data_IF_344168267054
#
_entry.id   IF_344168267054
#
_cell.length_a   1.000
_cell.length_b   1.000
_cell.length_c   1.000
_cell.angle_alpha   90.00
_cell.angle_beta   90.00
_cell.angle_gamma   90.00
#
_symmetry.space_group_name_H-M   'P 1'
#
loop_
_entity.id
_entity.type
_entity.pdbx_description
1 polymer ?
#
# COMPACT_ATOMS: atom_id res chain seq x y z
N UNK A 1 -51.27 50.58 -34.88
CA UNK A 1 -50.14 50.57 -34.40
C UNK A 1 -49.90 49.37 -32.99
N UNK A 2 -49.68 48.31 -32.90
CA UNK A 2 -49.98 47.84 -31.49
C UNK A 2 -49.03 46.30 -31.95
N UNK A 3 -47.90 46.92 -31.04
CA UNK A 3 -46.82 45.52 -31.31
C UNK A 3 -47.39 44.42 -30.22
N UNK A 4 -47.81 43.32 -30.21
CA UNK A 4 -47.31 41.99 -29.19
C UNK A 4 -47.06 41.47 -29.26
N UNK A 5 -45.70 41.41 -28.08
CA UNK A 5 -44.06 40.57 -28.10
C UNK A 5 -44.82 39.36 -28.02
N UNK A 6 -44.19 38.29 -28.42
CA UNK A 6 -44.18 37.02 -28.68
C UNK A 6 -42.99 36.59 -27.53
N UNK A 7 -43.43 36.53 -26.15
CA UNK A 7 -42.95 36.10 -24.98
C UNK A 7 -42.16 34.26 -25.19
N UNK A 8 -40.68 34.48 -25.91
CA UNK A 8 -39.81 33.13 -26.04
C UNK A 8 -39.79 32.56 -24.38
N UNK A 9 -40.65 31.55 -23.94
CA UNK A 9 -40.59 30.76 -23.15
C UNK A 9 -38.31 29.81 -23.06
N UNK A 10 -37.79 30.00 -22.45
CA UNK A 10 -36.95 29.39 -22.82
C UNK A 10 -36.48 28.42 -21.47
N UNK A 11 -37.18 27.39 -21.90
CA UNK A 11 -37.26 25.85 -20.49
C UNK A 11 -35.56 25.81 -20.86
N UNK A 12 -35.02 26.10 -19.51
CA UNK A 12 -34.02 25.57 -19.32
C UNK A 12 -33.48 24.20 -18.41
N UNK A 13 -33.36 23.17 -19.16
CA UNK A 13 -33.50 21.52 -18.58
C UNK A 13 -32.28 21.47 -17.82
N UNK A 14 -32.20 21.50 -16.43
CA UNK A 14 -31.56 21.15 -15.73
C UNK A 14 -31.10 20.57 -15.39
N UNK A 15 -30.00 19.84 -15.84
CA UNK A 15 -29.22 18.34 -16.22
C UNK A 15 -29.17 18.06 -14.79
N UNK A 16 -29.92 17.52 -13.77
CA UNK A 16 -29.14 16.59 -12.63
C UNK A 16 -28.47 15.49 -13.14
N UNK A 17 -27.07 15.92 -12.87
CA UNK A 17 -26.34 14.98 -13.26
C UNK A 17 -26.38 13.59 -11.94
N UNK A 18 -27.36 13.05 -11.74
CA UNK A 18 -27.07 12.08 -10.61
C UNK A 18 -26.17 11.08 -11.25
N UNK A 19 -24.76 11.88 -10.35
CA UNK A 19 -23.98 10.58 -9.97
C UNK A 19 -24.53 9.60 -8.77
N UNK A 20 -25.20 8.75 -9.50
CA UNK A 20 -25.03 7.31 -8.79
C UNK A 20 -23.57 7.04 -8.16
N UNK A 21 -23.19 7.34 -7.45
CA UNK A 21 -22.16 6.53 -6.71
C UNK A 21 -22.93 4.97 -6.37
N UNK A 22 -22.20 4.38 -7.19
CA UNK A 22 -22.90 2.78 -6.57
C UNK A 22 -22.05 2.46 -5.38
N UNK A 23 -23.20 2.39 -4.42
CA UNK A 23 -22.93 2.06 -2.99
C UNK A 23 -22.28 0.62 -2.85
N UNK A 24 -21.09 0.20 -2.79
CA UNK A 24 -20.24 -0.86 -3.37
C UNK A 24 -20.58 -1.68 -1.84
N UNK A 25 -21.67 -2.03 -1.47
CA UNK A 25 -21.97 -3.01 -0.51
C UNK A 25 -20.74 -4.67 -0.28
N UNK A 26 -19.69 -4.51 -0.88
CA UNK A 26 -18.89 -5.65 -0.61
C UNK A 26 -18.04 -5.67 0.54
N UNK A 27 -18.09 -6.55 1.69
CA UNK A 27 -17.86 -6.49 2.80
C UNK A 27 -16.98 -7.09 2.22
N UNK A 28 -15.52 -6.38 2.50
CA UNK A 28 -14.54 -7.05 2.69
C UNK A 28 -13.87 -7.68 3.54
N UNK A 29 -13.01 -8.89 3.07
CA UNK A 29 -12.87 -10.27 3.60
C UNK A 29 -11.27 -9.97 4.15
N UNK A 30 -10.46 -9.48 2.70
CA UNK A 30 -8.90 -9.61 3.34
C UNK A 30 -8.18 -8.38 2.70
N UNK A 31 -7.48 -7.33 3.54
CA UNK A 31 -6.99 -6.56 3.17
C UNK A 31 -5.53 -6.74 3.27
N UNK A 32 -4.72 -6.51 2.31
CA UNK A 32 -3.44 -6.89 2.78
C UNK A 32 -2.61 -5.92 1.46
N UNK A 33 -1.26 -5.34 2.39
CA UNK A 33 -0.97 -4.35 1.93
C UNK A 33 0.57 -4.87 2.19
N UNK A 34 1.22 -4.78 1.22
CA UNK A 34 2.46 -6.05 0.83
C UNK A 34 3.63 -4.58 0.33
N UNK A 35 4.28 -4.18 1.30
CA UNK A 35 5.50 -3.82 1.06
C UNK A 35 7.05 -4.21 0.63
N UNK A 36 7.52 -4.28 -0.43
CA UNK A 36 8.60 -4.16 -1.03
C UNK A 36 9.95 -3.25 -0.34
N UNK A 37 10.51 -3.73 0.08
CA UNK A 37 11.72 -2.67 0.78
C UNK A 37 12.45 -2.44 -0.16
N UNK A 38 12.19 -0.95 -0.57
CA UNK A 38 13.25 -0.64 -1.45
C UNK A 38 12.40 -0.89 -3.62
N UNK A 39 11.93 -1.34 -3.30
CA UNK A 39 11.06 -1.31 -4.61
C UNK A 39 11.27 -0.30 -5.64
N UNK A 40 12.30 0.15 -6.64
CA UNK A 40 12.23 1.11 -7.43
C UNK A 40 11.04 1.08 -8.68
N UNK A 41 10.50 1.46 -8.79
CA UNK A 41 9.35 1.84 -10.14
C UNK A 41 9.69 1.64 -11.13
N UNK A 42 10.65 1.74 -11.94
CA UNK A 42 11.23 0.36 -13.06
C UNK A 42 11.43 -0.23 -13.17
N UNK A 43 12.06 -0.74 -12.24
CA UNK A 43 11.92 -2.20 -12.03
C UNK A 43 10.67 -2.84 -12.23
N UNK A 44 9.39 -2.80 -12.02
CA UNK A 44 8.31 -3.36 -12.77
C UNK A 44 8.22 -3.16 -14.14
N UNK A 45 8.81 -2.09 -15.07
CA UNK A 45 8.84 -2.46 -16.27
C UNK A 45 9.99 -3.25 -17.05
N UNK A 46 10.91 -3.69 -16.17
CA UNK A 46 12.56 -4.21 -16.62
C UNK A 46 12.53 -5.78 -16.01
N UNK A 47 11.89 -5.92 -14.72
CA UNK A 47 11.79 -7.18 -13.87
C UNK A 47 10.97 -8.12 -14.67
N UNK A 48 10.88 -9.57 -14.75
CA UNK A 48 10.31 -10.91 -15.18
C UNK A 48 9.15 -10.76 -13.94
N UNK A 49 7.94 -10.34 -13.54
CA UNK A 49 7.06 -10.27 -12.31
C UNK A 49 5.67 -10.07 -12.84
N UNK A 50 5.43 -11.60 -13.20
CA UNK A 50 3.93 -12.21 -13.41
C UNK A 50 2.59 -11.72 -12.63
N UNK A 51 3.37 -11.84 -11.28
CA UNK A 51 1.99 -11.62 -9.96
C UNK A 51 2.23 -10.30 -9.84
N UNK A 52 3.02 -9.28 -9.98
CA UNK A 52 2.75 -8.27 -9.42
C UNK A 52 2.31 -7.18 -11.04
N UNK A 53 2.78 -8.10 -12.38
CA UNK A 53 2.17 -7.13 -13.59
C UNK A 53 0.27 -7.55 -13.55
N UNK A 54 0.12 -9.14 -13.14
CA UNK A 54 -1.18 -9.22 -13.25
C UNK A 54 -1.99 -8.55 -12.08
N UNK A 55 -1.57 -7.97 -10.93
CA UNK A 55 -2.17 -6.72 -10.01
C UNK A 55 -2.31 -5.31 -10.61
N UNK A 56 -1.25 -4.89 -11.44
CA UNK A 56 -1.15 -3.71 -11.97
C UNK A 56 -1.99 -3.71 -12.87
N UNK A 57 -2.44 -4.72 -14.01
CA UNK A 57 -3.21 -5.15 -15.11
C UNK A 57 -4.74 -5.36 -14.62
N UNK A 58 -4.87 -6.22 -14.02
CA UNK A 58 -6.20 -6.50 -12.67
C UNK A 58 -6.83 -4.92 -12.36
N UNK A 59 -6.18 -4.43 -11.93
CA UNK A 59 -6.45 -3.03 -10.94
C UNK A 59 -6.03 -1.98 -11.73
N UNK A 60 -5.34 -0.92 -10.22
CA UNK A 60 -4.76 0.09 -11.18
C UNK A 60 -3.19 0.60 -10.21
N UNK A 61 -2.97 1.63 -11.00
CA UNK A 61 -1.50 1.53 -10.53
C UNK A 61 -0.66 3.12 -11.01
N UNK A 62 -0.14 3.31 -9.81
CA UNK A 62 0.90 4.78 -10.57
C UNK A 62 2.41 4.03 -10.07
N UNK A 63 3.57 5.19 -10.86
CA UNK A 63 4.99 4.67 -10.85
C UNK A 63 5.38 6.02 -10.29
N UNK A 64 4.55 6.69 -9.74
CA UNK A 64 4.61 8.47 -9.81
C UNK A 64 4.50 8.74 -8.08
N UNK A 65 5.03 7.74 -7.32
CA UNK A 65 4.85 7.64 -5.82
C UNK A 65 6.00 8.52 -5.05
N UNK A 66 5.39 8.92 -4.16
CA UNK A 66 6.99 9.63 -3.28
C UNK A 66 6.97 9.06 -1.95
N UNK A 67 7.69 8.89 -1.18
CA UNK A 67 8.49 8.52 0.15
C UNK A 67 8.35 9.42 1.14
N UNK A 68 8.70 9.72 2.39
CA UNK A 68 8.89 10.65 3.10
C UNK A 68 10.82 11.16 3.00
N UNK A 69 10.67 12.58 3.78
CA UNK A 69 11.80 13.01 3.76
C UNK A 69 12.31 12.76 5.17
N UNK A 70 13.28 12.33 5.99
CA UNK A 70 14.92 11.32 4.76
C UNK A 70 13.86 10.11 4.40
N UNK A 71 14.02 9.37 2.91
CA UNK A 71 13.73 8.37 2.49
C UNK A 71 14.09 7.17 2.67
N UNK A 72 13.88 6.61 4.20
CA UNK A 72 14.40 5.78 4.77
C UNK A 72 13.35 4.31 5.87
N UNK A 73 13.30 3.38 5.50
CA UNK A 73 12.57 2.14 5.97
C UNK A 73 11.88 2.32 7.21
N UNK A 74 11.99 2.59 8.15
CA UNK A 74 11.20 2.44 9.58
C UNK A 74 10.51 4.13 9.78
N UNK A 75 10.77 4.81 9.03
CA UNK A 75 10.73 6.33 8.94
C UNK A 75 9.35 6.35 7.79
N UNK A 76 9.91 5.85 6.46
CA UNK A 76 8.52 5.87 5.85
C UNK A 76 7.32 5.09 5.97
N UNK A 77 7.68 3.52 6.53
CA UNK A 77 6.40 2.53 7.36
C UNK A 77 5.87 3.18 8.53
N UNK A 78 6.87 4.20 9.54
CA UNK A 78 5.72 5.18 10.63
C UNK A 78 4.92 6.08 9.56
N UNK A 79 5.16 7.03 8.69
CA UNK A 79 4.61 7.46 8.27
C UNK A 79 3.17 6.75 7.65
N UNK A 80 3.18 5.79 6.66
CA UNK A 80 2.61 4.84 6.32
C UNK A 80 1.32 4.26 7.08
N UNK A 81 2.07 3.87 8.03
CA UNK A 81 1.31 3.24 9.74
C UNK A 81 -0.07 4.36 9.96
N UNK A 82 1.06 5.84 10.60
CA UNK A 82 0.08 6.54 11.41
C UNK A 82 -0.60 7.78 9.80
N UNK A 83 -0.24 8.07 8.95
CA UNK A 83 -0.79 8.72 8.54
C UNK A 83 -0.40 10.28 8.46
N UNK A 84 0.91 10.36 9.43
CA UNK A 84 1.19 11.36 9.90
C UNK A 84 2.72 11.87 9.04
N UNK A 85 3.75 12.96 8.94
CA UNK A 85 4.71 13.04 8.59
C UNK A 85 5.54 12.69 9.29
N UNK A 86 6.99 12.21 9.21
CA UNK A 86 7.81 11.98 10.36
C UNK A 86 8.23 13.09 11.51
N UNK A 87 7.82 14.33 11.33
CA UNK A 87 7.62 15.50 12.24
C UNK A 87 6.67 15.46 13.15
N UNK A 88 5.29 14.66 12.37
CA UNK A 88 4.32 15.01 13.40
C UNK A 88 4.01 13.47 14.25
N UNK A 89 4.82 12.46 13.61
CA UNK A 89 4.90 11.08 14.05
C UNK A 89 6.18 10.74 15.18
N UNK A 90 6.84 11.86 15.16
CA UNK A 90 7.74 11.96 15.92
C UNK A 90 9.05 10.95 15.34
N UNK A 91 9.20 10.42 14.53
CA UNK A 91 9.91 9.21 13.99
C UNK A 91 10.79 9.89 12.92
N UNK A 92 12.14 10.48 13.29
CA UNK A 92 13.21 10.89 12.76
C UNK A 92 14.65 10.39 12.12
N UNK A 93 14.73 8.91 12.84
CA UNK A 93 15.50 8.11 12.44
C UNK A 93 14.74 6.67 11.92
N UNK A 94 16.06 6.13 11.27
CA UNK A 94 15.86 4.99 10.79
C UNK A 94 16.58 3.81 11.90
N UNK A 95 16.39 3.67 13.30
CA UNK A 95 16.65 3.00 14.43
C UNK A 95 15.58 2.62 14.88
N UNK A 96 15.51 1.20 15.54
CA UNK A 96 15.14 0.95 16.86
C UNK A 96 15.59 -0.72 17.04
N UNK A 97 15.64 -0.73 18.46
CA UNK A 97 15.86 -2.16 18.99
C UNK A 97 14.90 -3.16 19.91
N UNK A 98 14.73 -4.27 20.18
CA UNK A 98 13.51 -4.46 21.32
C UNK A 98 13.68 -4.36 22.54
N UNK A 99 13.06 -3.37 23.28
CA UNK A 99 12.99 -3.54 24.96
C UNK A 99 12.79 -1.51 24.91
N UNK A 100 13.25 -0.52 23.47
CA UNK A 100 12.79 0.33 23.29
C UNK A 100 11.30 0.77 23.19
N UNK A 101 11.20 1.92 23.33
CA UNK A 101 9.70 2.58 23.11
C UNK A 101 9.24 2.08 22.10
N UNK A 102 7.85 2.18 21.96
CA UNK A 102 6.72 1.49 20.31
C UNK A 102 6.15 2.65 20.03
N UNK A 103 5.65 2.63 18.67
CA UNK A 103 4.92 3.79 18.41
C UNK A 103 3.61 3.99 18.92
N UNK A 104 3.49 5.75 19.33
CA UNK A 104 2.38 5.98 20.44
C UNK A 104 1.16 6.53 19.63
N UNK A 105 1.32 6.29 18.61
CA UNK A 105 0.47 7.33 17.31
C UNK A 105 -0.78 5.77 17.52
N UNK A 106 -2.43 6.32 16.64
CA UNK A 106 -2.86 5.72 16.18
C UNK A 106 -2.52 5.29 14.58
N UNK A 107 -2.27 3.82 14.49
CA UNK A 107 -2.26 3.28 13.27
C UNK A 107 -3.27 2.73 12.19
N UNK A 108 -3.00 2.44 10.75
CA UNK A 108 -3.80 1.28 10.11
C UNK A 108 -4.64 0.28 11.15
N UNK A 109 -3.78 -0.03 11.74
CA UNK A 109 -4.30 -1.49 12.94
C UNK A 109 -5.46 -0.99 13.62
N UNK A 110 -4.93 0.03 14.48
CA UNK A 110 -6.27 0.53 14.86
C UNK A 110 -7.62 0.71 14.58
N UNK A 111 -7.42 1.20 13.47
CA UNK A 111 -8.70 1.57 12.20
C UNK A 111 -9.26 -0.09 11.35
N UNK A 112 -8.36 -0.74 11.21
CA UNK A 112 -8.44 -1.76 11.12
C UNK A 112 -9.24 -2.65 11.94
N UNK A 113 -8.83 -2.68 12.68
CA UNK A 113 -9.41 -3.43 14.32
C UNK A 113 -10.64 -3.17 14.61
N UNK A 114 -11.10 -1.87 14.62
CA UNK A 114 -12.69 -1.07 14.73
C UNK A 114 -13.29 -1.45 13.79
N UNK A 115 -12.74 -1.75 12.62
CA UNK A 115 -13.71 -2.43 11.42
C UNK A 115 -13.94 -3.93 11.46
N UNK A 116 -13.35 -4.41 12.73
CA UNK A 116 -13.65 -6.11 12.96
C UNK A 116 -12.91 -7.03 11.92
N UNK A 117 -12.04 -6.05 11.79
CA UNK A 117 -10.61 -7.20 11.51
C UNK A 117 -9.78 -7.80 12.07
N UNK A 118 -9.59 -8.94 12.00
CA UNK A 118 -8.42 -9.59 12.55
C UNK A 118 -7.00 -9.10 12.13
N UNK A 119 -6.14 -8.92 12.70
CA UNK A 119 -4.88 -7.89 12.22
C UNK A 119 -3.96 -8.42 12.87
N UNK A 120 -3.09 -8.76 11.16
CA UNK A 120 -1.72 -9.49 10.82
C UNK A 120 -0.38 -8.70 10.63
N UNK A 121 0.48 -8.53 11.53
CA UNK A 121 1.31 -7.72 10.89
C UNK A 121 3.56 -8.82 10.83
N UNK A 122 3.27 -9.21 9.68
CA UNK A 122 4.54 -9.73 8.94
C UNK A 122 5.80 -8.86 8.70
N UNK A 123 6.99 -9.24 9.15
CA UNK A 123 7.76 -8.31 8.91
C UNK A 123 9.72 -8.67 8.72
N UNK A 124 9.90 -8.57 7.95
CA UNK A 124 11.39 -9.24 7.52
C UNK A 124 12.55 -8.38 8.26
N UNK A 125 12.51 -6.66 8.50
CA UNK A 125 13.70 -6.25 9.37
C UNK A 125 13.15 -5.80 10.90
N UNK A 126 14.06 -6.18 11.83
CA UNK A 126 13.82 -6.16 13.50
C UNK A 126 13.26 -4.86 13.33
N UNK A 127 14.06 -3.78 13.01
CA UNK A 127 14.00 -2.17 13.64
C UNK A 127 12.35 -1.93 13.39
N UNK A 128 11.57 -2.55 12.65
CA UNK A 128 10.07 -2.60 12.26
C UNK A 128 9.26 -2.97 13.29
N UNK A 129 9.82 -3.51 14.45
CA UNK A 129 9.30 -4.00 15.55
C UNK A 129 8.75 -2.90 16.42
N UNK A 130 9.48 -1.63 16.29
CA UNK A 130 8.92 -0.54 16.92
C UNK A 130 7.32 0.05 16.36
N UNK A 131 6.84 -0.64 15.20
CA UNK A 131 5.29 -0.32 14.66
C UNK A 131 4.72 -1.49 15.26
N UNK A 132 4.94 -2.50 15.85
CA UNK A 132 4.10 -3.38 17.22
C UNK A 132 3.25 -2.68 18.07
N UNK A 133 2.30 -3.00 18.13
CA UNK A 133 0.98 -2.17 19.30
C UNK A 133 -0.26 -3.40 19.33
N UNK A 134 -1.01 -2.51 20.16
CA UNK A 134 -1.49 -3.13 20.96
C UNK A 134 -3.00 -3.55 20.11
N UNK A 135 -3.21 -2.99 19.04
CA UNK A 135 -4.21 -2.95 17.60
C UNK A 135 -3.75 -4.30 16.78
N UNK A 136 -2.67 -4.88 16.88
CA UNK A 136 -2.30 -6.23 15.78
C UNK A 136 -2.53 -7.28 17.12
N UNK A 137 -3.42 -8.35 16.33
CA UNK A 137 -3.67 -9.68 16.98
C UNK A 137 -2.75 -10.47 16.81
N UNK A 138 -2.21 -10.91 15.67
CA UNK A 138 -0.23 -11.21 15.98
C UNK A 138 0.20 -10.89 14.70
N UNK A 139 1.97 -10.90 15.04
CA UNK A 139 2.61 -10.44 14.36
C UNK A 139 3.84 -11.50 14.66
N UNK A 140 4.88 -11.37 14.11
CA UNK A 140 6.35 -11.80 13.48
C UNK A 140 6.90 -11.27 12.87
N UNK A 141 8.70 -10.73 13.32
CA UNK A 141 10.03 -10.72 12.52
C UNK A 141 10.14 -11.76 12.03
N UNK A 142 10.33 -12.04 10.81
CA UNK A 142 11.02 -13.68 9.72
C UNK A 142 11.63 -12.40 8.89
N UNK A 143 13.13 -12.69 8.72
CA UNK A 143 13.90 -12.14 7.31
C UNK A 143 13.44 -13.35 6.36
N UNK A 144 13.26 -14.25 6.14
CA UNK A 144 12.86 -15.23 5.59
C UNK A 144 11.52 -15.59 5.27
N UNK A 145 10.91 -15.80 6.28
CA UNK A 145 9.58 -16.29 5.94
C UNK A 145 8.12 -15.59 5.85
N UNK A 146 8.27 -14.37 6.22
CA UNK A 146 7.53 -13.31 6.35
C UNK A 146 6.01 -13.18 5.22
N UNK A 147 6.69 -13.97 3.83
CA UNK A 147 5.23 -14.19 3.10
C UNK A 147 4.40 -15.52 3.18
N UNK A 148 5.00 -16.51 3.78
CA UNK A 148 4.64 -17.82 4.48
C UNK A 148 3.71 -17.38 5.83
N UNK A 149 4.29 -16.64 6.51
CA UNK A 149 3.25 -16.27 7.99
C UNK A 149 2.03 -15.37 7.42
N UNK A 150 2.16 -14.57 6.61
CA UNK A 150 1.16 -13.68 6.14
C UNK A 150 0.13 -14.62 5.37
N UNK A 151 0.50 -15.65 4.62
CA UNK A 151 0.12 -16.42 4.12
C UNK A 151 -1.11 -17.66 5.03
N UNK A 152 -0.25 -18.06 5.64
CA UNK A 152 -0.78 -18.67 6.89
C UNK A 152 -2.01 -18.28 7.07
N UNK A 153 -1.61 -16.59 7.90
CA UNK A 153 -2.75 -16.07 8.75
C UNK A 153 -4.27 -15.64 7.86
N UNK A 154 -3.97 -15.46 6.34
CA UNK A 154 -5.16 -15.41 5.80
C UNK A 154 -5.98 -16.61 5.50
N UNK A 155 -5.39 -17.49 5.76
CA UNK A 155 -5.99 -18.73 5.49
C UNK A 155 -6.89 -19.15 6.59
N UNK A 156 -7.15 -18.60 7.87
CA UNK A 156 -7.54 -18.88 9.01
C UNK A 156 -9.12 -18.27 8.74
N UNK A 157 -10.31 -18.94 9.59
CA UNK A 157 -11.20 -18.81 9.47
C UNK A 157 -11.13 -16.53 10.04
N UNK A 158 -11.77 -16.05 9.46
CA UNK A 158 -11.82 -14.61 9.93
C UNK A 158 -11.66 -13.63 8.68
N UNK A 159 -12.21 -12.49 9.27
CA UNK A 159 -11.98 -11.00 7.71
C UNK A 159 -10.48 -10.71 8.30
N UNK A 160 -9.74 -10.70 7.63
CA UNK A 160 -8.16 -10.32 7.86
C UNK A 160 -7.74 -8.35 7.38
N UNK A 161 -7.03 -8.07 8.03
CA UNK A 161 -6.07 -7.07 7.79
C UNK A 161 -4.31 -7.43 7.97
N UNK A 162 -3.73 -7.26 6.97
CA UNK A 162 -2.61 -7.64 6.93
C UNK A 162 -1.61 -6.65 6.38
N UNK A 163 -0.06 -6.27 6.78
CA UNK A 163 0.56 -5.68 6.55
C UNK A 163 1.78 -6.65 6.71
N UNK A 164 2.12 -6.97 5.43
CA UNK A 164 3.59 -7.93 5.05
C UNK A 164 4.51 -6.72 4.50
N UNK A 165 5.63 -7.01 4.87
CA UNK A 165 7.01 -6.43 5.23
C UNK A 165 8.01 -7.61 4.22
N UNK A 166 8.64 -6.94 3.04
CA UNK A 166 9.26 -8.07 2.13
C UNK A 166 10.48 -7.50 1.92
N UNK A 167 11.71 -7.78 2.42
CA UNK A 167 13.16 -7.42 1.99
C UNK A 167 13.76 -8.00 0.98
N UNK A 168 15.29 -7.68 0.53
CA UNK A 168 15.82 -8.72 -0.50
C UNK A 168 16.15 -7.35 -1.58
N UNK A 169 15.49 -6.61 -2.03
CA UNK A 169 16.28 -5.61 -2.79
C UNK A 169 16.90 -4.68 -1.72
N UNK A 170 16.43 -4.49 -1.18
CA UNK A 170 17.77 -2.66 0.09
C UNK A 170 18.98 -3.54 0.22
N UNK A 171 19.37 -4.66 0.10
CA UNK A 171 20.27 -5.64 -0.14
C UNK A 171 21.33 -5.62 -1.12
N UNK A 172 20.59 -5.98 -1.93
CA UNK A 172 21.19 -6.10 -3.35
C UNK A 172 21.18 -4.87 -4.10
N UNK A 173 20.59 -4.14 -3.76
CA UNK A 173 20.69 -3.13 -4.38
C UNK A 173 22.50 -2.12 -4.11
N UNK A 174 22.10 -1.99 -2.66
CA UNK A 174 23.65 -1.44 -2.38
C UNK A 174 25.38 -2.21 -2.85
N UNK A 175 24.63 -3.37 -2.96
CA UNK A 175 25.92 -4.47 -3.16
C UNK A 175 26.28 -4.11 -4.86
N UNK A 176 24.85 -4.97 -5.52
CA UNK A 176 25.27 -4.67 -7.02
C UNK A 176 24.45 -3.72 -7.73
N UNK A 177 24.14 -2.64 -7.49
CA UNK A 177 23.54 -1.49 -8.48
C UNK A 177 22.47 -1.65 -8.62
N UNK A 178 21.12 -0.50 -8.21
CA UNK A 178 19.59 -0.25 -8.41
C UNK A 178 19.47 -0.93 -9.94
N UNK A 179 18.89 -1.05 -9.87
CA UNK A 179 18.15 -1.63 -11.60
C UNK A 179 19.31 -2.68 -11.94
N UNK A 180 20.54 -3.37 -11.40
CA UNK A 180 21.29 -4.18 -12.06
C UNK A 180 20.67 -5.25 -12.59
N UNK A 181 20.96 -6.29 -12.87
CA UNK A 181 20.44 -7.70 -13.38
C UNK A 181 20.14 -8.42 -11.71
N UNK A 182 21.56 -8.07 -11.03
CA UNK A 182 21.04 -9.35 -9.82
C UNK A 182 19.82 -8.60 -9.21
N UNK A 183 19.27 -7.15 -9.17
CA UNK A 183 18.64 -6.34 -8.66
C UNK A 183 17.31 -6.91 -9.06
N UNK A 184 16.99 -7.47 -10.69
CA UNK A 184 16.11 -7.69 -11.34
C UNK A 184 15.68 -8.72 -11.18
N UNK A 185 16.50 -9.89 -11.05
CA UNK A 185 16.38 -10.95 -11.07
C UNK A 185 16.04 -11.27 -8.84
N UNK A 186 16.41 -10.83 -8.11
CA UNK A 186 16.19 -11.02 -6.84
C UNK A 186 14.42 -10.19 -7.09
N UNK A 187 14.30 -8.97 -7.71
CA UNK A 187 12.36 -8.78 -7.96
C UNK A 187 12.02 -10.08 -8.00
N UNK A 188 12.17 -10.87 -9.81
CA UNK A 188 11.37 -11.75 -10.19
C UNK A 188 11.39 -13.02 -9.11
N UNK A 189 12.21 -13.25 -8.17
CA UNK A 189 12.25 -14.11 -7.52
C UNK A 189 11.06 -13.74 -6.37
N UNK A 190 11.07 -12.75 -5.51
CA UNK A 190 10.38 -11.88 -4.65
C UNK A 190 8.50 -11.96 -5.51
N UNK A 191 8.62 -11.91 -7.10
CA UNK A 191 7.30 -12.18 -7.51
C UNK A 191 7.05 -12.81 -7.68
N UNK A 192 7.91 -14.58 -7.72
CA UNK A 192 7.56 -16.10 -7.82
C UNK A 192 6.22 -16.04 -6.45
N UNK A 193 7.81 -16.15 -5.34
CA UNK A 193 7.26 -16.80 -4.05
C UNK A 193 6.19 -15.89 -3.67
N UNK A 194 5.65 -14.87 -3.79
CA UNK A 194 4.31 -13.73 -3.63
C UNK A 194 3.07 -14.77 -4.49
N UNK A 195 3.69 -15.05 -5.32
CA UNK A 195 2.46 -16.07 -6.10
C UNK A 195 0.88 -16.50 -5.07
N UNK A 196 2.12 -17.59 -4.37
CA UNK A 196 1.07 -18.53 -3.70
C UNK A 196 0.14 -17.53 -2.57
N UNK A 197 0.77 -16.50 -1.99
CA UNK A 197 -0.02 -15.50 -1.07
C UNK A 197 -1.46 -14.83 -1.93
N UNK A 198 -0.61 -14.37 -3.16
CA UNK A 198 -1.47 -13.59 -4.34
C UNK A 198 -2.83 -14.23 -4.69
N UNK A 199 -2.56 -15.64 -4.90
CA UNK A 199 -3.34 -16.65 -5.50
C UNK A 199 -4.26 -16.95 -4.69
N UNK A 200 -3.73 -17.04 -3.45
CA UNK A 200 -4.97 -17.94 -2.17
C UNK A 200 -6.09 -16.39 -1.50
N UNK A 201 -5.26 -15.17 -2.01
CA UNK A 201 -5.69 -13.79 -1.35
C UNK A 201 -7.19 -14.10 -2.39
N UNK A 202 -6.77 -14.21 -3.69
CA UNK A 202 -7.84 -13.86 -4.73
C UNK A 202 -8.94 -15.03 -4.92
N UNK A 203 -8.56 -16.75 -4.50
CA UNK A 203 -9.59 -17.27 -4.53
C UNK A 203 -10.59 -17.37 -3.47
N UNK A 204 -9.67 -16.29 -2.56
CA UNK A 204 -10.91 -16.19 -1.75
C UNK A 204 -12.10 -15.26 -1.55
N UNK A 205 -12.05 -14.65 -2.70
CA UNK A 205 -12.52 -13.78 -2.82
C UNK A 205 -12.89 -12.22 -2.18
N UNK A 206 -13.45 -11.04 -2.18
CA UNK A 206 -13.71 -10.14 -1.74
C UNK A 206 -12.43 -8.92 -1.14
N UNK A 207 -11.43 -8.88 -2.00
CA UNK A 207 -10.42 -8.70 -1.08
C UNK A 207 -9.90 -7.47 -1.92
N UNK A 208 -8.82 -6.53 -0.95
CA UNK A 208 -8.59 -5.54 -1.52
C UNK A 208 -6.76 -5.58 -1.00
N UNK A 209 -6.20 -5.82 -2.11
CA UNK A 209 -4.58 -6.03 -2.02
C UNK A 209 -3.74 -4.83 -2.46
N UNK A 210 -3.04 -4.15 -1.60
CA UNK A 210 -2.21 -2.84 -1.95
C UNK A 210 -0.35 -3.37 -2.42
N UNK A 211 0.33 -2.85 -3.44
CA UNK A 211 1.85 -3.28 -2.98
C UNK A 211 2.23 -1.73 -3.17
N UNK A 212 3.45 -1.19 -2.34
CA UNK A 212 4.03 -0.52 -2.72
C UNK A 212 5.29 -0.55 -1.73
N UNK A 213 6.00 0.69 -1.20
CA UNK A 213 7.52 0.01 -1.08
C UNK A 213 7.63 1.59 -0.38
N UNK A 214 8.90 1.69 0.82
CA UNK A 214 8.96 2.85 1.44
C UNK A 214 10.50 3.63 0.85
N UNK A 215 11.32 3.09 0.08
CA UNK A 215 11.90 3.96 -0.75
C UNK A 215 12.73 3.55 -1.98
N UNK A 216 13.36 4.19 -2.60
CA UNK A 216 14.44 3.26 -3.61
C UNK A 216 15.69 3.73 -3.98
N UNK A 217 16.41 3.85 -4.50
CA UNK A 217 18.04 4.20 -4.62
C UNK A 217 18.40 4.42 -5.89
N UNK A 218 20.04 5.28 -6.04
CA UNK A 218 20.63 5.50 -7.28
C UNK A 218 21.47 4.80 -7.09
N UNK A 219 22.42 4.65 -8.28
CA UNK A 219 24.10 3.84 -8.13
C UNK A 219 23.83 2.69 -7.43
N UNK A 220 24.66 3.05 -5.89
CA UNK A 220 24.82 1.94 -4.77
C UNK A 220 24.36 2.43 -3.78
N UNK A 221 23.40 4.05 -3.85
CA UNK A 221 23.35 4.05 -2.56
C UNK A 221 21.51 4.52 -2.50
N UNK A 222 21.25 4.79 -0.86
CA UNK A 222 19.70 5.17 -0.81
C UNK A 222 19.84 6.50 0.36
N UNK A 223 18.41 6.48 0.72
CA UNK A 223 18.34 7.21 2.09
C UNK A 223 19.14 9.27 1.93
N UNK A 224 19.30 9.44 0.63
CA UNK A 224 19.67 10.85 0.15
C UNK A 224 18.72 11.39 -0.15
N UNK A 225 19.13 13.10 -0.72
CA UNK A 225 18.26 14.10 -0.98
C UNK A 225 18.34 13.78 -2.69
N UNK A 226 18.89 12.71 -3.20
CA UNK A 226 18.44 12.12 -4.75
C UNK A 226 17.36 12.13 -4.85
N UNK A 227 16.71 12.62 -6.13
CA UNK A 227 15.25 12.41 -6.43
C UNK A 227 14.66 11.06 -6.43
N UNK A 228 15.45 9.94 -6.94
CA UNK A 228 15.25 8.68 -7.19
C UNK A 228 15.05 7.98 -5.73
N UNK A 229 15.59 8.23 -4.93
CA UNK A 229 15.86 7.64 -3.27
C UNK A 229 14.09 7.76 -2.97
N UNK A 230 13.39 9.07 -3.56
CA UNK A 230 12.11 9.14 -3.14
C UNK A 230 10.75 8.43 -4.26
N UNK A 231 11.25 7.61 -5.26
CA UNK A 231 10.73 7.45 -5.89
C UNK A 231 9.75 5.88 -5.46
N UNK A 232 8.58 5.69 -5.95
CA UNK A 232 7.88 4.77 -5.58
C UNK A 232 6.71 3.92 -6.32
N UNK A 233 6.25 2.73 -6.76
CA UNK A 233 5.32 2.07 -7.18
C UNK A 233 4.27 2.32 -6.29
N UNK A 234 2.86 2.45 -6.56
CA UNK A 234 1.99 1.72 -5.92
C UNK A 234 1.01 1.39 -6.34
N UNK A 235 0.39 -0.17 -6.24
CA UNK A 235 -0.42 -0.94 -7.44
C UNK A 235 -1.51 -1.29 -6.42
N UNK A 236 -2.94 -0.93 -7.06
CA UNK A 236 -3.80 -1.46 -5.83
C UNK A 236 -4.53 -2.55 -6.98
N UNK A 237 -5.35 -3.60 -6.54
CA UNK A 237 -5.99 -4.50 -7.42
C UNK A 237 -7.41 -4.89 -5.94
N UNK A 238 -8.60 -4.86 -6.53
CA UNK A 238 -9.58 -5.32 -5.83
C UNK A 238 -10.72 -6.14 -6.50
N UNK A 239 -11.33 -7.13 -6.14
CA UNK A 239 -12.78 -7.53 -6.61
C UNK A 239 -13.85 -6.88 -5.92
N UNK A 240 -13.76 -6.36 -5.00
CA UNK A 240 -15.08 -6.12 -4.08
C UNK A 240 -15.22 -4.25 -4.39
N UNK A 241 -14.08 -3.75 -4.23
CA UNK A 241 -14.02 -1.97 -4.44
C UNK A 241 -13.51 -1.72 -5.63
N UNK A 242 -13.66 -0.41 -6.20
CA UNK A 242 -13.48 0.04 -7.42
C UNK A 242 -12.11 0.54 -6.97
N UNK A 243 -11.20 0.48 -7.97
CA UNK A 243 -9.70 1.11 -7.91
C UNK A 243 -9.57 1.58 -8.82
N UNK A 244 -9.96 2.00 -10.19
CA UNK A 244 -9.73 2.12 -11.28
C UNK A 244 -8.93 3.47 -11.60
N UNK A 245 -10.11 4.21 -10.47
CA UNK A 245 -9.67 5.97 -9.82
C UNK A 245 -8.64 6.33 -9.43
N UNK A 246 -7.71 5.19 -9.00
CA UNK A 246 -6.44 5.18 -8.28
C UNK A 246 -5.16 5.05 -9.82
N UNK A 247 -5.17 5.12 -10.85
CA UNK A 247 -4.35 4.74 -11.65
C UNK A 247 -3.58 6.10 -12.07
N UNK A 248 -2.63 6.03 -12.31
CA UNK A 248 -1.77 7.64 -12.29
C UNK A 248 -2.18 8.63 -11.89
N UNK A 249 -2.27 8.19 -10.38
CA UNK A 249 -2.79 9.51 -8.74
C UNK A 249 -1.41 9.53 -9.06
N UNK A 250 -1.14 10.97 -8.23
CA UNK A 250 -0.38 11.18 -7.30
C UNK A 250 -0.04 10.69 -6.10
N UNK A 251 0.85 9.75 -5.48
CA UNK A 251 1.03 8.82 -4.69
C UNK A 251 2.09 9.32 -3.37
N UNK A 252 1.33 9.73 -2.37
CA UNK A 252 2.71 9.70 -0.92
C UNK A 252 2.65 8.71 -0.05
N UNK A 253 3.51 7.96 0.67
CA UNK A 253 3.57 6.97 1.76
C UNK A 253 2.67 7.81 2.60
N UNK A 254 2.51 8.96 2.81
CA UNK A 254 1.97 9.69 4.15
C UNK A 254 0.42 9.16 3.74
N UNK A 255 -0.24 9.08 2.28
CA UNK A 255 -2.06 9.02 2.17
C UNK A 255 -1.89 7.69 2.27
N UNK A 256 -1.81 6.69 2.39
CA UNK A 256 -1.68 5.17 2.52
C UNK A 256 -2.71 4.74 3.50
N UNK A 257 -2.88 5.49 4.57
CA UNK A 257 -4.06 5.53 5.88
C UNK A 257 -5.54 6.24 5.23
N UNK A 258 -4.92 7.46 4.71
CA UNK A 258 -6.17 8.19 4.04
C UNK A 258 -6.81 7.21 3.26
N UNK A 259 -6.03 6.73 2.00
CA UNK A 259 -6.25 5.75 0.59
C UNK A 259 -7.25 5.18 1.43
N UNK A 260 -7.01 3.95 2.31
CA UNK A 260 -8.17 2.66 3.33
C UNK A 260 -8.87 3.72 3.54
N UNK A 261 -8.95 4.86 4.38
CA UNK A 261 -10.28 5.42 5.05
C UNK A 261 -11.52 5.68 3.98
N UNK A 262 -11.09 5.98 2.48
CA UNK A 262 -11.99 6.57 1.23
C UNK A 262 -12.74 5.04 1.13
N UNK A 263 -11.53 4.40 0.72
CA UNK A 263 -11.79 3.04 0.39
C UNK A 263 -12.64 1.47 1.08
N UNK A 264 -12.75 2.22 2.64
CA UNK A 264 -13.85 1.43 3.43
C UNK A 264 -14.67 1.94 3.81
N UNK A 265 -15.84 2.28 2.81
CA UNK A 265 -17.35 2.98 2.99
C UNK A 265 -17.73 2.28 4.17
N UNK A 266 -18.22 3.04 5.32
CA UNK A 266 -18.96 2.52 6.00
C UNK A 266 -19.77 1.40 5.95
N UNK A 267 -19.20 -0.25 7.02
CA UNK A 267 -20.16 -1.25 7.40
C UNK A 267 -21.11 -0.42 8.46
N UNK A 268 -22.09 -0.97 7.62
CA UNK A 268 -23.66 -0.10 8.14
C UNK A 268 -23.80 -0.28 10.00
N UNK A 269 -24.80 0.85 10.09
CA UNK A 269 -25.69 0.77 11.22
C UNK A 269 -26.62 0.02 11.16
#
# INVERSE_FOLDING_TARGET
MSNGKVKLIVLTLTMVSLFAGAVYAGDLKNIVIISIDALHPDALRMAKIPTLQKLMHGGAYTLDGRSTEPPKTLIAHTAMFTGMKPIENGKMDNSWVPGQAMVDKPTIFNRARSYGFRTGYFYAKQKLGYLVNGAIDAHKWSRDNSIDLAEAFVKTPDRHFVFLHISGLDEVGPQYGWLSPEYLEELSFIDEYLSTLVDSIERQKNYLMIVTSDHAGHAKIHGSQYPEDYRLPFIISSDAVPVKNFHNMLFAVVDLKKILEKLQPKIGR
#
